data_IF_944945324547
#
_entry.id   IF_944945324547
#
_cell.length_a   1.000
_cell.length_b   1.000
_cell.length_c   1.000
_cell.angle_alpha   90.00
_cell.angle_beta   90.00
_cell.angle_gamma   90.00
#
_symmetry.space_group_name_H-M   'P 1'
#
loop_
_entity.id
_entity.type
_entity.pdbx_description
1 polymer ?
#
# COMPACT_ATOMS: atom_id res chain seq x y z
N UNK A 1 9.52 21.78 7.16
CA UNK A 1 8.61 22.49 5.72
C UNK A 1 7.57 21.60 5.14
N UNK A 2 6.42 22.68 4.78
CA UNK A 2 5.38 22.07 3.90
C UNK A 2 5.72 21.56 2.75
N UNK A 3 5.16 20.47 2.29
CA UNK A 3 5.26 19.67 1.11
C UNK A 3 3.57 19.14 0.33
N UNK A 4 3.85 19.31 -0.87
CA UNK A 4 2.52 18.59 -1.35
C UNK A 4 2.33 17.65 -2.15
N UNK A 5 3.83 17.26 -2.56
CA UNK A 5 3.61 15.10 -2.73
C UNK A 5 3.96 14.64 -1.90
N UNK A 6 3.99 13.05 -1.59
CA UNK A 6 4.75 11.62 -1.36
C UNK A 6 5.16 11.26 -1.97
N UNK A 7 5.86 10.28 -2.08
CA UNK A 7 6.06 9.42 -2.80
C UNK A 7 6.90 8.09 -2.44
N UNK A 8 6.40 6.60 -2.78
CA UNK A 8 7.62 5.74 -2.48
C UNK A 8 8.24 5.34 -3.53
N UNK A 9 9.14 4.61 -2.81
CA UNK A 9 9.90 3.30 -3.90
C UNK A 9 9.73 2.81 -2.70
N UNK A 10 8.69 1.51 -3.66
CA UNK A 10 9.17 -0.03 -3.49
C UNK A 10 10.02 -0.89 -3.99
N UNK A 11 11.21 -1.63 -3.42
CA UNK A 11 11.75 -2.81 -4.12
C UNK A 11 11.78 -3.94 -3.23
N UNK A 12 11.61 -5.57 -4.05
CA UNK A 12 11.59 -6.48 -3.12
C UNK A 12 12.94 -7.84 -4.44
N UNK A 13 13.97 -7.96 -3.56
CA UNK A 13 14.35 -9.18 -4.64
C UNK A 13 14.05 -10.79 -4.02
N UNK A 14 13.36 -11.41 -5.38
CA UNK A 14 12.94 -12.73 -4.64
C UNK A 14 14.49 -13.55 -4.56
N UNK A 15 13.88 -14.36 -3.77
CA UNK A 15 15.87 -15.55 -3.28
C UNK A 15 15.78 -15.96 -4.93
N UNK A 16 15.09 -16.31 -5.57
CA UNK A 16 15.67 -17.04 -7.10
C UNK A 16 14.91 -16.05 -7.70
N UNK A 17 15.13 -14.59 -8.36
CA UNK A 17 14.69 -13.68 -9.40
C UNK A 17 15.44 -12.59 -9.38
N UNK A 18 14.93 -11.76 -10.15
CA UNK A 18 15.07 -10.23 -10.62
C UNK A 18 14.41 -9.20 -9.66
N UNK A 19 15.18 -8.28 -9.22
CA UNK A 19 14.67 -7.46 -8.48
C UNK A 19 13.01 -6.29 -8.89
N UNK A 20 12.43 -6.45 -8.15
CA UNK A 20 11.22 -6.02 -8.85
C UNK A 20 11.00 -4.73 -8.10
N UNK A 21 10.60 -3.30 -8.63
CA UNK A 21 10.26 -2.28 -8.09
C UNK A 21 9.29 -1.54 -7.92
N UNK A 22 8.72 -0.54 -7.53
CA UNK A 22 7.78 0.38 -8.01
C UNK A 22 7.93 1.91 -7.22
N UNK A 23 7.83 2.74 -7.90
CA UNK A 23 8.06 4.49 -7.83
C UNK A 23 6.39 4.63 -7.57
N UNK A 24 5.89 5.11 -6.96
CA UNK A 24 4.77 5.85 -6.81
C UNK A 24 4.20 7.34 -6.02
N UNK A 25 4.29 8.16 -6.79
CA UNK A 25 4.08 9.11 -6.06
C UNK A 25 2.29 10.10 -6.19
N UNK A 26 1.82 10.94 -5.38
CA UNK A 26 0.92 11.61 -5.27
C UNK A 26 0.47 12.46 -4.76
N UNK A 27 -0.36 13.02 -4.85
CA UNK A 27 -0.74 14.37 -3.91
C UNK A 27 -0.72 13.92 -2.42
N UNK A 28 -0.12 15.21 -1.46
CA UNK A 28 -0.03 14.94 -0.27
C UNK A 28 -1.23 14.83 0.57
N UNK A 29 -1.33 13.61 1.50
CA UNK A 29 -2.66 13.04 1.96
C UNK A 29 -2.41 13.42 3.78
N UNK A 30 -1.77 13.79 4.02
CA UNK A 30 -1.02 14.74 5.05
C UNK A 30 0.01 15.75 5.16
N UNK A 31 -0.18 16.87 6.18
CA UNK A 31 0.95 17.66 6.20
C UNK A 31 2.31 17.24 7.20
N UNK A 32 1.68 15.99 7.79
CA UNK A 32 2.70 15.56 8.45
C UNK A 32 3.86 14.47 8.23
N UNK A 33 4.63 14.83 7.99
CA UNK A 33 6.19 13.81 7.38
C UNK A 33 6.13 12.59 8.35
N UNK A 34 6.03 12.65 9.43
CA UNK A 34 5.76 11.56 10.15
C UNK A 34 5.03 10.85 10.09
N UNK A 35 3.56 10.56 9.50
CA UNK A 35 2.81 9.84 9.23
C UNK A 35 2.64 9.26 8.03
N UNK A 36 3.84 9.32 7.02
CA UNK A 36 4.02 8.93 5.79
C UNK A 36 4.43 7.83 5.73
N UNK A 37 5.30 7.30 6.55
CA UNK A 37 5.94 5.70 6.64
C UNK A 37 5.10 4.71 7.00
N UNK A 38 5.41 3.59 7.39
CA UNK A 38 4.43 2.50 7.70
C UNK A 38 3.89 3.11 9.25
N UNK A 39 2.46 3.30 9.40
CA UNK A 39 1.56 3.42 9.84
C UNK A 39 1.26 2.83 11.11
N UNK A 40 2.15 2.62 11.83
CA UNK A 40 2.06 2.26 13.54
C UNK A 40 1.14 2.83 14.04
N UNK A 41 0.44 1.83 15.68
CA UNK A 41 -0.40 2.73 16.30
C UNK A 41 0.43 4.41 16.63
N UNK A 42 2.01 3.87 17.28
CA UNK A 42 2.88 5.18 17.60
C UNK A 42 3.03 6.00 16.51
N UNK A 43 2.43 6.29 15.04
CA UNK A 43 2.51 6.85 14.19
C UNK A 43 1.30 7.65 14.10
N UNK A 44 0.08 7.51 14.61
CA UNK A 44 -0.91 7.93 14.66
C UNK A 44 -2.00 7.75 13.33
N UNK A 45 -0.74 7.14 12.30
CA UNK A 45 -1.02 7.17 11.00
C UNK A 45 -2.90 6.56 10.52
N UNK A 46 -3.20 6.90 10.16
CA UNK A 46 -5.00 6.07 9.61
C UNK A 46 -5.60 7.28 8.65
N UNK A 47 -5.38 6.46 7.07
CA UNK A 47 -5.94 6.67 6.17
C UNK A 47 -6.94 5.90 5.53
N UNK A 48 -7.77 5.69 5.49
CA UNK A 48 -8.88 5.36 4.21
C UNK A 48 -9.71 6.35 3.34
N UNK A 49 -8.99 6.66 1.94
CA UNK A 49 -9.28 7.97 1.26
C UNK A 49 -8.52 7.44 0.08
N UNK A 50 -9.53 7.92 -1.19
CA UNK A 50 -8.88 8.29 -2.16
C UNK A 50 -8.11 9.58 -2.53
N UNK A 51 -7.10 9.08 -3.19
CA UNK A 51 -5.82 10.51 -3.77
C UNK A 51 -6.03 9.89 -5.03
N UNK A 52 -5.19 11.29 -5.55
CA UNK A 52 -5.36 11.84 -7.11
C UNK A 52 -4.04 11.82 -7.42
N UNK A 53 -3.96 12.11 -8.27
CA UNK A 53 -2.52 12.66 -9.47
C UNK A 53 -1.57 11.49 -9.36
N UNK A 54 -2.23 10.27 -8.87
CA UNK A 54 -1.02 8.84 -8.40
C UNK A 54 -0.20 8.67 -10.19
N UNK A 55 0.78 8.91 -9.94
CA UNK A 55 1.94 8.66 -11.03
C UNK A 55 2.40 7.49 -10.68
N UNK A 56 3.13 6.12 -11.41
CA UNK A 56 3.70 4.95 -11.22
C UNK A 56 4.21 4.31 -12.26
N UNK A 57 5.46 4.65 -11.65
CA UNK A 57 6.59 3.66 -12.74
C UNK A 57 7.15 2.22 -11.84
N UNK A 58 7.12 1.35 -12.82
CA UNK A 58 7.67 0.60 -12.34
C UNK A 58 7.81 -0.80 -13.42
N UNK A 59 9.17 -1.66 -12.76
CA UNK A 59 9.82 -2.70 -13.63
C UNK A 59 9.00 -4.44 -13.67
N UNK A 60 7.65 -3.93 -12.51
CA UNK A 60 7.14 -4.79 -12.40
C UNK A 60 5.84 -5.58 -12.67
N UNK A 61 6.01 -6.94 -13.40
CA UNK A 61 4.76 -7.55 -14.14
C UNK A 61 3.95 -7.30 -13.61
N UNK A 62 2.51 -6.40 -14.51
CA UNK A 62 1.79 -5.96 -14.08
C UNK A 62 1.19 -5.28 -12.91
N UNK A 63 2.25 -4.37 -12.98
CA UNK A 63 1.88 -2.87 -12.35
C UNK A 63 1.45 -2.22 -13.48
N UNK A 64 0.65 -1.60 -13.34
CA UNK A 64 0.23 -0.71 -14.24
C UNK A 64 1.14 1.06 -14.47
N UNK A 65 1.90 1.18 -15.33
CA UNK A 65 2.57 2.70 -15.86
C UNK A 65 2.38 3.77 -16.19
N UNK A 66 1.86 4.86 -15.34
CA UNK A 66 1.38 5.83 -15.92
C UNK A 66 0.98 7.08 -15.32
N UNK A 67 0.83 8.06 -15.49
CA UNK A 67 0.30 9.18 -15.05
C UNK A 67 -1.35 9.51 -14.60
N UNK A 68 -1.29 10.26 -13.24
CA UNK A 68 -2.75 11.11 -12.99
C UNK A 68 -4.02 10.01 -12.80
N UNK A 69 -3.52 8.44 -12.22
CA UNK A 69 -4.58 7.86 -12.06
C UNK A 69 -5.33 8.30 -10.88
N UNK A 70 -6.66 7.65 -10.62
CA UNK A 70 -7.20 7.71 -8.81
C UNK A 70 -7.05 6.38 -8.26
N UNK A 71 -6.16 7.01 -6.59
CA UNK A 71 -6.00 5.66 -6.16
C UNK A 71 -6.56 5.57 -4.57
N UNK A 72 -6.12 4.64 -3.79
CA UNK A 72 -7.22 4.49 -2.74
C UNK A 72 -5.90 4.21 -1.64
N UNK A 73 -5.83 5.24 -0.45
CA UNK A 73 -4.98 4.22 0.28
C UNK A 73 -5.16 3.67 1.40
N UNK A 74 -5.04 2.72 1.67
CA UNK A 74 -5.25 1.52 3.32
C UNK A 74 -4.64 1.60 4.08
N UNK A 75 -3.92 2.58 5.23
CA UNK A 75 -2.77 2.88 5.49
C UNK A 75 -3.73 2.95 7.56
N UNK A 76 -3.53 2.25 7.87
CA UNK A 76 -3.56 2.00 9.44
C UNK A 76 -3.06 0.96 10.45
N UNK A 77 -3.04 0.72 11.36
CA UNK A 77 -2.92 -0.24 12.20
C UNK A 77 -3.22 -0.88 13.01
N UNK A 78 -4.49 -0.71 12.76
CA UNK A 78 -5.84 -1.95 12.96
C UNK A 78 -6.10 -3.14 12.25
N UNK A 79 -6.74 -4.44 12.98
CA UNK A 79 -7.60 -5.34 12.36
C UNK A 79 -8.19 -4.66 11.15
N UNK A 80 -8.44 -5.72 10.26
CA UNK A 80 -9.41 -5.23 8.97
C UNK A 80 -10.00 -6.36 8.64
N UNK A 81 -11.25 -6.08 7.79
CA UNK A 81 -11.87 -7.28 6.82
C UNK A 81 -12.67 -6.74 5.46
N UNK A 82 -12.90 -7.59 4.68
CA UNK A 82 -13.45 -7.67 3.49
C UNK A 82 -14.42 -6.94 2.57
N UNK A 83 -14.95 -5.94 4.06
CA UNK A 83 -16.17 -5.48 3.14
C UNK A 83 -15.79 -4.32 2.74
N UNK A 84 -16.15 -3.39 1.41
CA UNK A 84 -16.15 -1.75 0.76
C UNK A 84 -17.03 -1.25 1.67
N UNK A 85 -16.45 -1.05 2.93
CA UNK A 85 -17.70 -0.14 3.52
C UNK A 85 -17.34 1.51 3.56
N UNK A 86 -15.77 1.81 2.75
CA UNK A 86 -15.81 2.99 2.26
C UNK A 86 -16.11 3.53 1.01
N UNK A 87 -17.14 2.60 0.48
CA UNK A 87 -17.06 2.47 -1.62
C UNK A 87 -16.36 2.97 -1.84
N UNK A 88 -14.95 2.31 -1.86
CA UNK A 88 -13.85 2.35 -3.08
C UNK A 88 -14.39 1.88 -4.45
N UNK A 89 -14.62 2.30 -5.63
CA UNK A 89 -15.08 2.13 -6.78
C UNK A 89 -14.29 1.21 -7.45
N UNK A 90 -14.91 0.10 -7.90
CA UNK A 90 -14.71 -1.43 -7.89
C UNK A 90 -14.38 -2.30 -7.35
N UNK A 91 -14.25 -1.39 -5.52
CA UNK A 91 -13.70 -2.73 -4.73
C UNK A 91 -14.73 -3.93 -4.59
N UNK A 92 -14.13 -5.05 -3.58
CA UNK A 92 -15.16 -6.05 -3.55
C UNK A 92 -15.62 -6.09 -2.10
N UNK A 93 -17.06 -6.43 -1.57
CA UNK A 93 -17.75 -6.82 -0.42
C UNK A 93 -17.34 -8.08 0.32
N UNK A 94 -16.09 -9.02 -0.71
CA UNK A 94 -16.22 -10.36 -0.05
C UNK A 94 -14.60 -10.96 -0.30
N UNK A 95 -13.65 -10.15 -0.77
CA UNK A 95 -12.17 -10.55 -0.76
C UNK A 95 -11.39 -9.24 -0.14
N UNK A 96 -10.27 -9.71 0.12
CA UNK A 96 -9.40 -8.38 0.88
C UNK A 96 -8.85 -8.05 -0.81
N UNK A 97 -9.26 -6.46 -0.97
CA UNK A 97 -8.89 -5.87 -1.90
C UNK A 97 -8.04 -4.22 -2.13
N UNK A 98 -9.32 -3.45 -2.54
CA UNK A 98 -8.94 -1.74 -2.11
C UNK A 98 -9.97 -1.05 -1.76
N UNK A 99 -10.44 -1.58 -1.29
CA UNK A 99 -11.52 -0.96 0.07
C UNK A 99 -11.74 -1.88 1.20
N UNK A 100 -10.72 -2.40 1.67
CA UNK A 100 -10.99 -3.39 3.13
C UNK A 100 -11.66 -2.10 4.29
N UNK A 101 -12.60 -2.87 5.11
CA UNK A 101 -12.90 -2.04 6.35
C UNK A 101 -11.90 -2.33 7.41
N UNK A 102 -11.75 -0.98 7.78
CA UNK A 102 -11.19 -0.87 9.48
C UNK A 102 -11.92 -1.68 10.33
N UNK A 103 -11.05 -2.72 11.06
CA UNK A 103 -11.77 -3.07 12.74
C UNK A 103 -11.62 -1.88 13.35
N UNK A 104 -12.51 -1.41 13.99
CA UNK A 104 -12.83 0.10 14.73
C UNK A 104 -12.06 -0.63 16.13
N UNK A 105 -12.14 -1.84 16.66
CA UNK A 105 -12.31 -2.41 17.99
C UNK A 105 -10.79 -2.90 18.30
N UNK A 106 -9.58 -3.22 17.23
CA UNK A 106 -8.36 -3.26 17.59
C UNK A 106 -7.71 -2.29 16.56
N UNK A 107 -7.11 -1.42 17.60
CA UNK A 107 -6.36 -0.36 17.05
C UNK A 107 -5.14 -0.41 16.95
N UNK A 108 -4.41 -1.78 17.09
CA UNK A 108 -3.04 -1.97 16.90
C UNK A 108 -3.08 -3.35 16.82
N UNK A 109 -3.52 -4.64 15.65
CA UNK A 109 -3.85 -5.08 14.94
C UNK A 109 -2.63 -5.78 13.89
N UNK A 110 -3.15 -6.67 12.67
CA UNK A 110 -2.91 -6.57 11.39
C UNK A 110 -2.04 -6.27 10.93
N UNK A 111 -2.98 -4.62 10.93
CA UNK A 111 -2.11 -3.55 10.03
C UNK A 111 -1.87 -3.34 8.64
N UNK A 112 -2.27 -2.59 7.90
CA UNK A 112 -2.27 -2.46 6.58
C UNK A 112 -1.54 -1.25 6.05
N UNK A 113 -0.73 -1.20 5.05
CA UNK A 113 0.19 -0.49 4.32
C UNK A 113 -0.15 -0.63 3.20
N UNK A 114 -1.10 -0.25 2.58
CA UNK A 114 -1.66 -0.39 0.22
C UNK A 114 -1.73 0.69 0.08
N UNK A 115 -1.38 1.03 -1.57
CA UNK A 115 -1.69 1.66 -2.46
C UNK A 115 -1.78 0.78 -3.87
N UNK A 116 -3.00 1.25 -3.96
CA UNK A 116 -3.98 0.96 -5.10
C UNK A 116 -4.32 2.35 -6.23
N UNK A 117 -4.67 1.58 -7.40
CA UNK A 117 -5.02 2.63 -8.41
C UNK A 117 -6.41 1.71 -8.46
N UNK A 118 -7.58 2.95 -8.72
CA UNK A 118 -8.48 2.36 -8.89
C UNK A 118 -9.06 2.05 -10.29
N UNK A 119 -8.56 2.49 -11.54
CA UNK A 119 -8.31 1.98 -12.98
C UNK A 119 -7.37 2.55 -14.02
N UNK A 120 -6.64 1.37 -14.21
CA UNK A 120 -7.04 -0.10 -13.84
C UNK A 120 -6.79 -0.32 -12.86
N UNK A 121 -8.06 -1.77 -12.03
CA UNK A 121 -8.13 -1.96 -10.48
C UNK A 121 -6.69 -2.72 -9.84
N UNK A 122 -5.54 -2.12 -9.53
CA UNK A 122 -4.83 -3.05 -8.86
C UNK A 122 -4.09 -2.25 -7.80
N UNK A 123 -3.44 -3.24 -7.03
CA UNK A 123 -2.56 -3.02 -5.62
C UNK A 123 -1.11 -2.93 -6.54
N UNK A 124 -0.47 -1.38 -6.39
CA UNK A 124 0.72 -0.85 -6.27
C UNK A 124 1.84 -1.34 -5.78
N UNK A 125 1.53 -1.23 -4.13
CA UNK A 125 2.21 -2.32 -3.15
C UNK A 125 1.60 -2.10 -1.92
N UNK A 126 2.11 -3.18 -1.39
CA UNK A 126 1.39 -3.88 0.23
C UNK A 126 2.53 -4.19 1.17
N UNK A 127 2.32 -3.79 2.39
CA UNK A 127 3.49 -4.39 3.75
C UNK A 127 2.30 -3.97 4.68
N UNK A 128 1.56 -5.61 4.86
CA UNK A 128 1.05 -5.72 6.32
C UNK A 128 1.50 -6.82 7.19
N UNK A 129 0.59 -6.70 8.25
CA UNK A 129 1.53 -7.09 9.08
C UNK A 129 2.59 -7.06 9.77
N UNK A 130 3.41 -6.07 9.98
CA UNK A 130 4.71 -5.48 9.80
C UNK A 130 5.45 -6.36 11.09
N UNK A 131 4.37 -6.19 11.86
CA UNK A 131 4.33 -6.66 14.00
C UNK A 131 4.81 -8.46 13.52
N UNK A 132 4.66 -9.03 12.72
CA UNK A 132 4.41 -10.52 12.14
C UNK A 132 6.65 -11.09 11.99
N UNK A 133 6.83 -12.09 12.47
CA UNK A 133 7.98 -12.76 11.76
C UNK A 133 7.97 -12.75 10.42
N UNK A 134 6.66 -12.79 9.68
CA UNK A 134 6.80 -13.02 8.48
C UNK A 134 5.68 -12.14 7.82
N UNK A 135 5.81 -10.96 7.49
CA UNK A 135 5.02 -9.49 7.03
C UNK A 135 4.66 -10.46 6.09
N UNK A 136 3.55 -9.43 5.76
CA UNK A 136 2.69 -9.88 3.93
C UNK A 136 3.77 -8.50 3.00
N UNK A 137 4.28 -8.67 2.08
CA UNK A 137 5.60 -7.93 1.01
C UNK A 137 4.68 -8.23 -0.36
N UNK A 138 4.63 -7.06 -0.71
CA UNK A 138 4.49 -7.08 -2.05
C UNK A 138 4.35 -5.93 -2.86
N UNK A 139 4.96 -5.93 -4.75
CA UNK A 139 4.51 -5.19 -5.51
C UNK A 139 4.15 -5.60 -6.52
N UNK A 140 3.20 -4.51 -6.86
CA UNK A 140 1.60 -5.03 -7.96
C UNK A 140 0.61 -5.57 -7.15
N UNK A 141 -0.01 -6.14 -8.09
CA UNK A 141 -1.40 -7.49 -7.07
C UNK A 141 -0.79 -8.74 -7.12
N UNK A 142 -1.68 -9.40 -6.17
CA UNK A 142 -0.84 -10.62 -6.32
C UNK A 142 -1.87 -11.19 -7.35
N UNK A 143 -0.84 -12.68 -7.90
CA UNK A 143 -1.69 -13.54 -8.74
C UNK A 143 -1.47 -14.71 -8.64
N UNK A 144 0.23 -14.96 -7.25
CA UNK A 144 0.28 -16.22 -6.88
C UNK A 144 -0.91 -17.04 -5.58
N UNK A 145 -2.37 -16.56 -5.79
CA UNK A 145 -3.07 -17.28 -5.29
C UNK A 145 -3.42 -16.38 -3.52
N UNK A 146 -4.70 -16.60 -3.40
CA UNK A 146 -5.03 -16.11 -1.93
C UNK A 146 -5.54 -14.06 -2.10
N UNK A 147 -5.78 -13.70 -1.73
CA UNK A 147 -5.90 -11.93 -1.70
C UNK A 147 -5.06 -11.32 -2.63
N UNK A 148 -5.93 -10.23 -3.18
CA UNK A 148 -4.96 -9.70 -4.33
C UNK A 148 -4.03 -8.38 -3.97
N UNK A 149 -4.22 -8.21 -2.34
CA UNK A 149 -3.78 -7.02 -1.97
C UNK A 149 -2.96 -7.86 -0.81
N UNK A 150 -2.41 -8.94 -1.04
CA UNK A 150 -1.16 -9.68 -0.22
C UNK A 150 -1.22 -10.15 1.01
N UNK A 151 -2.74 -9.43 1.23
CA UNK A 151 -3.35 -10.04 3.04
C UNK A 151 -3.45 -11.59 3.08
N UNK A 152 -2.65 -11.77 4.37
CA UNK A 152 -2.22 -13.11 4.87
C UNK A 152 -1.59 -13.75 3.75
N UNK A 153 -0.59 -13.33 2.74
CA UNK A 153 0.19 -14.59 2.29
C UNK A 153 1.92 -14.71 2.79
N UNK A 154 2.12 -13.96 3.91
CA UNK A 154 3.34 -14.66 4.70
C UNK A 154 4.79 -14.21 3.80
N UNK A 155 4.64 -13.68 2.64
CA UNK A 155 5.36 -13.54 1.55
C UNK A 155 7.00 -12.44 1.60
N UNK A 156 7.04 -12.18 2.73
CA UNK A 156 8.63 -11.41 3.50
C UNK A 156 9.64 -12.13 3.35
N UNK A 157 9.66 -13.79 3.16
CA UNK A 157 10.31 -14.88 2.91
C UNK A 157 10.53 -15.31 2.07
N UNK A 158 10.05 -14.86 1.07
CA UNK A 158 10.44 -15.07 -0.31
C UNK A 158 11.37 -13.92 -0.81
N UNK A 159 11.58 -12.81 -0.27
CA UNK A 159 12.46 -11.82 -0.55
C UNK A 159 13.71 -12.04 0.37
N UNK A 160 15.20 -12.06 -0.61
CA UNK A 160 16.38 -11.98 0.17
C UNK A 160 16.53 -10.51 0.64
N UNK A 161 16.21 -9.22 -0.30
CA UNK A 161 16.31 -8.34 -0.05
C UNK A 161 14.64 -7.17 -0.33
N UNK A 162 14.64 -6.48 0.76
CA UNK A 162 13.44 -5.72 1.24
C UNK A 162 13.88 -4.12 1.06
N UNK A 163 13.02 -3.05 0.53
CA UNK A 163 13.53 -1.62 1.09
C UNK A 163 12.14 -0.95 0.29
N UNK A 164 11.44 0.18 1.77
CA UNK A 164 10.93 0.99 1.54
C UNK A 164 11.65 2.38 1.65
N UNK A 165 11.49 3.38 0.87
CA UNK A 165 11.96 4.52 0.92
C UNK A 165 10.83 5.74 0.42
N UNK A 166 10.18 6.07 1.15
CA UNK A 166 9.48 7.53 1.58
C UNK A 166 10.49 9.31 0.89
N UNK A 167 9.44 9.46 0.09
CA UNK A 167 9.88 11.13 -0.50
C UNK A 167 8.67 12.05 -0.10
N UNK A 168 9.18 13.03 0.11
CA UNK A 168 8.18 14.40 0.37
C UNK A 168 8.85 15.45 -0.67
N UNK A 169 7.84 16.16 -1.66
CA UNK A 169 8.17 17.27 -2.44
C UNK A 169 8.14 18.42 -1.67
N UNK A 170 8.77 19.06 -1.34
CA UNK A 170 8.69 20.63 -0.90
C UNK A 170 7.57 21.62 -1.59
N UNK A 171 6.69 22.54 -0.89
CA UNK A 171 6.46 23.49 -1.52
C UNK A 171 7.17 24.21 -2.19
N UNK A 172 7.03 24.71 -3.65
CA UNK A 172 8.19 26.18 -4.30
C UNK A 172 7.58 27.39 -3.20
#
# INVERSE_FOLDING_TARGET
>A
TPFDRVAYYMEVTPKDGETQWVFVSLDAFTTDVARTGVPTLASGSRFQQRVRNVDVHSNSPGVPNGTGFEGNLEFWPNNYGRRNAADVPGASDHAYDNGDEIDENTVDGYGSMQIHVIDPRSTIFAINHWSSDRPDIGVGTNHHGGESDWTFTGSADRYAAKRLRVFVRPVR
#
